data_IF_923163702386
#
_entry.id   IF_923163702386
#
_cell.length_a   1.000
_cell.length_b   1.000
_cell.length_c   1.000
_cell.angle_alpha   90.00
_cell.angle_beta   90.00
_cell.angle_gamma   90.00
#
_symmetry.space_group_name_H-M   'P 1'
#
loop_
_entity.id
_entity.type
_entity.pdbx_description
1 polymer ?
#
# COMPACT_ATOMS: atom_id res chain seq x y z
N UNK A 1 55.70 14.61 -30.35
CA UNK A 1 55.09 13.82 -29.24
C UNK A 1 54.20 14.89 -28.76
N UNK A 2 52.94 13.48 -28.84
CA UNK A 2 51.36 14.13 -28.65
C UNK A 2 51.37 13.86 -27.39
N UNK A 3 50.98 14.81 -26.33
CA UNK A 3 50.34 14.80 -24.99
C UNK A 3 49.11 14.04 -24.83
N UNK A 4 48.11 13.14 -25.23
CA UNK A 4 46.97 12.86 -25.02
C UNK A 4 46.71 13.23 -23.46
N UNK A 5 45.57 14.08 -23.12
CA UNK A 5 44.95 14.74 -22.29
C UNK A 5 43.90 13.92 -22.02
N UNK A 6 43.97 12.56 -21.24
CA UNK A 6 42.80 11.81 -20.81
C UNK A 6 42.76 12.86 -19.72
N UNK A 7 41.14 12.79 -20.06
CA UNK A 7 40.30 13.75 -19.17
C UNK A 7 39.29 12.27 -18.46
N UNK A 8 39.48 12.49 -17.32
CA UNK A 8 38.49 11.50 -16.19
C UNK A 8 37.56 12.09 -16.39
N UNK A 9 36.54 11.52 -17.48
CA UNK A 9 35.21 11.88 -17.17
C UNK A 9 34.71 11.01 -16.01
N UNK A 10 34.37 12.13 -15.00
CA UNK A 10 33.88 11.44 -13.72
C UNK A 10 32.36 10.59 -13.87
N UNK A 11 31.69 9.86 -13.91
CA UNK A 11 31.08 8.76 -14.31
C UNK A 11 29.99 9.55 -13.56
N UNK A 12 28.69 9.73 -14.16
CA UNK A 12 27.70 10.25 -13.31
C UNK A 12 26.99 9.38 -12.25
N UNK A 13 27.33 9.88 -10.75
CA UNK A 13 26.51 8.83 -9.76
C UNK A 13 25.34 8.73 -10.37
N UNK A 14 24.61 7.55 -10.31
CA UNK A 14 23.47 7.42 -10.66
C UNK A 14 22.65 7.74 -9.15
N UNK A 15 21.87 8.75 -9.59
CA UNK A 15 20.97 9.21 -7.99
C UNK A 15 20.36 7.91 -7.62
N UNK A 16 20.33 7.28 -5.62
CA UNK A 16 20.05 6.66 -5.23
C UNK A 16 18.84 7.40 -4.43
N UNK A 17 17.76 6.73 -4.16
CA UNK A 17 16.77 6.93 -2.98
C UNK A 17 17.32 6.49 -1.68
N UNK A 18 16.48 7.41 -0.74
CA UNK A 18 17.27 7.31 0.51
C UNK A 18 15.97 6.56 1.28
N UNK A 19 15.27 5.77 0.61
CA UNK A 19 13.95 5.60 1.49
C UNK A 19 14.12 4.19 1.68
N UNK A 20 13.81 3.78 2.92
CA UNK A 20 14.28 2.57 3.71
C UNK A 20 12.60 1.42 4.15
N UNK A 21 12.56 1.08 3.35
CA UNK A 21 10.91 0.62 3.46
C UNK A 21 11.01 -0.11 5.32
N UNK A 22 11.70 -0.49 5.78
CA UNK A 22 12.46 -1.34 7.09
C UNK A 22 12.23 0.22 8.01
N UNK A 23 12.55 1.34 7.97
CA UNK A 23 12.25 2.33 8.63
C UNK A 23 11.34 2.91 8.32
N UNK A 24 10.93 3.72 7.10
CA UNK A 24 10.33 4.40 6.70
C UNK A 24 9.00 4.62 6.13
N UNK A 25 8.09 3.02 6.64
CA UNK A 25 6.54 2.37 5.84
C UNK A 25 5.86 3.40 6.25
N UNK A 26 5.92 3.62 7.80
CA UNK A 26 4.91 4.50 8.48
C UNK A 26 4.67 6.48 7.93
N UNK A 27 6.04 6.53 6.75
CA UNK A 27 5.59 7.93 6.44
C UNK A 27 6.11 7.60 4.74
N UNK A 28 5.59 6.34 4.36
CA UNK A 28 5.47 6.13 3.01
C UNK A 28 5.35 7.35 1.68
N UNK A 29 4.06 7.63 2.49
CA UNK A 29 3.46 8.68 1.13
C UNK A 29 4.36 10.03 0.77
N UNK A 30 5.13 10.47 2.50
CA UNK A 30 6.03 11.45 2.14
C UNK A 30 7.25 11.47 1.91
N UNK A 31 8.17 10.51 2.20
CA UNK A 31 9.53 9.80 2.20
C UNK A 31 9.91 9.22 0.48
N UNK A 32 8.82 8.91 -0.45
CA UNK A 32 9.27 8.17 -1.39
C UNK A 32 9.25 9.60 -2.59
N UNK A 33 10.45 9.27 -3.34
CA UNK A 33 11.09 9.92 -4.87
C UNK A 33 10.75 9.87 -5.92
N UNK A 34 11.22 10.66 -7.00
CA UNK A 34 10.29 10.10 -8.13
C UNK A 34 11.31 8.73 -9.05
N UNK A 35 12.44 7.94 -7.89
CA UNK A 35 13.14 7.19 -8.45
C UNK A 35 12.35 5.64 -7.54
N UNK A 36 11.59 6.17 -6.99
CA UNK A 36 10.55 4.86 -5.92
C UNK A 36 9.45 4.09 -6.39
N UNK A 37 9.13 2.82 -6.47
CA UNK A 37 8.28 2.65 -6.85
C UNK A 37 7.79 1.24 -5.56
N UNK A 38 6.43 1.78 -5.87
CA UNK A 38 6.14 0.65 -4.16
C UNK A 38 5.69 0.19 -4.72
N UNK A 39 5.19 -1.07 -4.88
CA UNK A 39 4.04 -2.11 -4.72
C UNK A 39 3.62 -2.56 -3.66
N UNK A 40 1.93 -2.45 -3.25
CA UNK A 40 1.34 -3.10 -2.11
C UNK A 40 0.35 -4.33 -2.78
N UNK A 41 0.68 -5.28 -2.56
CA UNK A 41 -0.95 -6.30 -2.32
C UNK A 41 -1.56 -6.68 -1.11
N UNK A 42 -3.03 -6.68 -1.23
CA UNK A 42 -3.70 -6.61 -0.20
C UNK A 42 -4.71 -7.94 -0.22
N UNK A 43 -5.09 -8.87 0.35
CA UNK A 43 -6.16 -9.88 0.51
C UNK A 43 -7.13 -9.30 0.80
N UNK A 44 -8.16 -8.89 -0.13
CA UNK A 44 -9.60 -8.26 0.11
C UNK A 44 -10.43 -9.41 0.59
N UNK A 45 -10.37 -10.64 0.25
CA UNK A 45 -10.95 -11.64 0.84
C UNK A 45 -11.89 -11.85 2.45
N UNK A 46 -12.56 -12.28 2.46
CA UNK A 46 -13.21 -12.65 4.01
C UNK A 46 -14.74 -13.11 3.98
N UNK A 47 -15.01 -13.90 4.68
CA UNK A 47 -16.34 -14.48 4.19
C UNK A 47 -16.95 -15.14 3.19
N UNK A 48 -17.80 -14.70 2.09
CA UNK A 48 -18.12 -15.08 0.91
C UNK A 48 -17.42 -14.51 -0.44
N UNK A 49 -16.76 -13.40 -0.19
CA UNK A 49 -15.98 -12.26 -1.04
C UNK A 49 -14.65 -12.90 -1.40
N UNK A 50 -14.07 -13.09 -2.24
CA UNK A 50 -12.84 -13.35 -2.60
C UNK A 50 -12.11 -12.71 -3.57
N UNK A 51 -11.17 -11.60 -2.73
CA UNK A 51 -10.73 -10.54 -3.92
C UNK A 51 -9.00 -10.42 -3.04
N UNK A 52 -8.17 -9.63 -4.57
CA UNK A 52 -7.04 -9.30 -4.36
C UNK A 52 -6.73 -7.98 -4.50
N UNK A 53 -6.52 -6.97 -4.42
CA UNK A 53 -5.76 -5.66 -4.87
C UNK A 53 -4.31 -5.73 -4.74
N UNK A 54 -4.08 -4.92 -5.72
CA UNK A 54 -2.27 -4.58 -5.81
C UNK A 54 -2.46 -2.93 -5.87
N UNK A 55 -1.61 -2.20 -5.55
CA UNK A 55 -1.37 -0.79 -5.56
C UNK A 55 0.29 -0.96 -6.19
N UNK A 56 0.46 -0.05 -7.18
CA UNK A 56 1.56 0.36 -7.32
C UNK A 56 1.67 2.23 -7.32
N UNK A 57 2.60 2.41 -6.64
CA UNK A 57 3.08 3.97 -5.78
C UNK A 57 3.73 4.29 -6.54
N UNK A 58 3.99 5.59 -7.35
CA UNK A 58 5.16 6.03 -7.89
C UNK A 58 5.00 7.73 -7.43
N UNK A 59 6.11 8.61 -7.84
CA UNK A 59 5.87 9.88 -7.21
C UNK A 59 6.36 10.52 -8.56
N UNK A 60 5.11 11.42 -9.08
CA UNK A 60 5.66 12.02 -10.02
C UNK A 60 5.56 14.23 -9.80
N UNK A 61 6.71 14.52 -9.62
CA UNK A 61 6.94 16.02 -8.91
C UNK A 61 6.84 15.90 -8.00
N UNK A 62 5.51 16.84 -7.19
CA UNK A 62 4.24 17.15 -6.08
C UNK A 62 3.33 16.33 -6.09
N UNK A 63 3.13 15.27 -6.40
CA UNK A 63 1.81 14.70 -6.50
C UNK A 63 2.34 12.88 -6.60
N UNK A 64 1.51 11.95 -6.26
CA UNK A 64 1.68 10.46 -6.70
C UNK A 64 0.72 10.06 -7.25
N UNK A 65 1.13 8.78 -8.13
CA UNK A 65 0.31 7.99 -8.69
C UNK A 65 -0.03 7.09 -8.36
N UNK A 66 -1.31 6.54 -7.81
CA UNK A 66 -1.87 5.04 -7.05
C UNK A 66 -2.29 4.59 -8.13
N UNK A 67 -1.62 3.71 -8.40
CA UNK A 67 -2.32 2.46 -9.68
C UNK A 67 -2.73 1.51 -9.09
N UNK A 68 -4.12 1.45 -8.95
CA UNK A 68 -4.83 0.06 -8.46
C UNK A 68 -5.04 -0.76 -9.45
N UNK A 69 -5.21 -2.26 -9.50
CA UNK A 69 -5.39 -3.40 -9.77
C UNK A 69 -6.02 -4.56 -9.10
N UNK A 70 -7.18 -4.86 -9.22
CA UNK A 70 -8.18 -5.75 -8.89
C UNK A 70 -7.90 -6.97 -9.53
N UNK A 71 -8.98 -8.34 -8.64
CA UNK A 71 -8.89 -9.56 -9.18
C UNK A 71 -10.08 -10.03 -8.04
N UNK A 72 -10.98 -10.67 -8.51
CA UNK A 72 -12.10 -10.74 -7.83
C UNK A 72 -12.10 -12.93 -7.59
N UNK A 73 -10.39 -13.31 -7.46
CA UNK A 73 -9.83 -14.20 -7.03
C UNK A 73 -8.72 -14.34 -6.43
N UNK A 74 -8.80 -15.16 -5.79
CA UNK A 74 -7.23 -15.53 -5.01
C UNK A 74 -6.11 -16.97 -5.98
N UNK A 75 -7.05 -17.20 -6.93
CA UNK A 75 -6.73 -18.13 -7.39
C UNK A 75 -5.09 -17.87 -8.79
N UNK A 76 -4.33 -19.01 -8.91
CA UNK A 76 -3.17 -18.52 -9.83
C UNK A 76 -3.84 -18.55 -11.37
N UNK A 77 -2.73 -17.26 -11.65
CA UNK A 77 -3.76 -16.76 -12.96
C UNK A 77 -5.29 -16.13 -13.31
N UNK A 78 -5.69 -15.53 -11.95
CA UNK A 78 -6.92 -14.73 -11.92
C UNK A 78 -6.18 -13.38 -12.50
N UNK A 79 -7.03 -12.80 -13.84
CA UNK A 79 -6.86 -11.80 -14.42
C UNK A 79 -7.27 -10.38 -13.03
N UNK A 80 -5.87 -9.45 -13.74
CA UNK A 80 -5.92 -8.36 -12.55
C UNK A 80 -6.53 -7.00 -13.71
N UNK A 81 -8.07 -6.59 -13.15
CA UNK A 81 -8.37 -5.81 -13.90
C UNK A 81 -7.79 -4.28 -13.42
N UNK A 82 -6.88 -3.42 -14.22
CA UNK A 82 -6.65 -1.86 -13.84
C UNK A 82 -7.75 -1.05 -13.96
N UNK A 83 -8.03 -0.37 -13.02
CA UNK A 83 -8.69 1.10 -12.43
C UNK A 83 -8.03 1.92 -13.33
N UNK A 84 -8.66 3.03 -13.52
CA UNK A 84 -7.90 4.40 -13.24
C UNK A 84 -6.81 4.53 -12.40
N UNK A 85 -6.09 5.56 -12.70
CA UNK A 85 -5.05 5.95 -11.84
C UNK A 85 -5.50 7.23 -11.03
N UNK A 86 -5.20 7.14 -9.53
CA UNK A 86 -5.48 8.27 -9.20
C UNK A 86 -3.97 9.20 -8.59
N UNK A 87 -4.43 10.33 -8.72
CA UNK A 87 -3.60 11.30 -8.39
C UNK A 87 -3.50 12.32 -7.22
N UNK A 88 -2.75 12.13 -6.27
CA UNK A 88 -2.72 12.62 -5.22
C UNK A 88 -1.51 13.81 -5.12
N UNK A 89 -2.33 14.77 -4.34
CA UNK A 89 -1.11 15.94 -4.01
C UNK A 89 -0.27 15.50 -2.79
N UNK A 90 1.18 15.47 -3.04
CA UNK A 90 2.02 15.31 -2.01
C UNK A 90 1.65 15.89 -0.57
N UNK A 91 0.82 17.37 -0.55
CA UNK A 91 0.25 17.79 0.63
C UNK A 91 -1.48 16.94 0.93
N UNK A 92 -1.36 16.30 0.27
CA UNK A 92 -2.76 15.80 0.39
C UNK A 92 -3.24 15.38 1.96
N UNK A 93 -4.48 15.43 2.71
CA UNK A 93 -4.63 15.11 3.90
C UNK A 93 -5.87 14.21 4.03
N UNK A 94 -6.03 13.92 2.66
CA UNK A 94 -7.75 13.38 2.63
C UNK A 94 -6.98 11.55 2.63
N UNK A 95 -5.95 11.03 1.97
CA UNK A 95 -5.58 9.59 2.18
C UNK A 95 -4.62 9.61 3.24
N UNK A 96 -5.34 9.01 4.27
CA UNK A 96 -4.70 8.63 5.43
C UNK A 96 -3.85 7.30 5.90
N UNK A 97 -2.97 6.60 4.60
CA UNK A 97 -2.35 5.99 4.23
C UNK A 97 -1.48 5.62 5.29
N UNK A 98 -0.32 6.66 5.78
CA UNK A 98 0.82 6.28 6.17
C UNK A 98 0.11 6.50 7.98
N UNK A 99 -1.03 6.65 8.45
CA UNK A 99 -1.90 6.70 9.31
C UNK A 99 -2.35 5.68 9.44
N UNK A 100 -2.74 4.62 8.42
CA UNK A 100 -3.23 3.11 8.52
C UNK A 100 -1.80 2.14 8.72
N UNK A 101 -1.32 2.51 8.42
CA UNK A 101 0.02 2.11 8.56
C UNK A 101 0.42 1.94 10.14
N UNK A 102 0.48 2.92 10.69
CA UNK A 102 0.82 3.43 12.01
C UNK A 102 -0.09 2.69 13.40
N UNK A 103 -1.41 2.77 12.82
CA UNK A 103 -2.21 2.22 13.25
C UNK A 103 -2.25 0.73 13.78
N UNK A 104 -1.64 0.17 12.17
CA UNK A 104 -1.72 -1.36 12.10
C UNK A 104 -0.44 -1.79 12.15
N UNK A 105 0.47 -1.35 13.00
CA UNK A 105 2.28 -1.71 13.21
C UNK A 105 2.34 -2.61 14.09
N UNK A 106 1.43 -3.06 14.84
CA UNK A 106 1.20 -4.58 16.03
C UNK A 106 0.97 -5.18 15.21
N UNK A 107 1.11 -5.61 14.12
CA UNK A 107 0.37 -6.56 12.99
C UNK A 107 1.70 -6.88 11.87
N UNK A 108 2.57 -5.94 12.12
CA UNK A 108 4.13 -6.32 11.52
C UNK A 108 4.87 -7.32 11.87
N UNK A 109 5.22 -8.67 10.38
CA UNK A 109 6.34 -9.11 10.61
C UNK A 109 7.09 -9.17 9.51
N UNK A 110 8.39 -8.50 10.23
CA UNK A 110 9.62 -8.48 9.42
C UNK A 110 10.15 -9.85 8.87
N UNK A 111 10.32 -10.82 9.29
CA UNK A 111 10.92 -11.95 9.26
C UNK A 111 9.67 -13.40 8.74
N UNK A 112 8.72 -12.97 8.90
CA UNK A 112 7.81 -13.91 7.66
C UNK A 112 8.27 -13.67 6.33
N UNK A 113 8.41 -15.13 6.16
CA UNK A 113 8.36 -16.15 4.77
C UNK A 113 6.56 -16.24 4.15
N UNK A 114 5.47 -15.89 5.26
CA UNK A 114 4.12 -16.31 4.71
C UNK A 114 3.49 -15.07 4.08
N UNK A 115 2.56 -15.08 3.27
CA UNK A 115 1.50 -13.97 2.49
C UNK A 115 1.12 -13.63 3.98
N UNK A 116 1.26 -12.27 4.00
CA UNK A 116 0.65 -11.43 4.97
C UNK A 116 -0.61 -10.47 4.35
N UNK A 117 -1.25 -10.36 5.52
CA UNK A 117 -2.91 -9.65 4.71
C UNK A 117 -2.59 -8.82 4.18
N UNK A 118 -1.90 -7.78 4.27
CA UNK A 118 -0.73 -6.55 3.65
C UNK A 118 0.58 -7.24 3.72
N UNK A 119 1.04 -6.57 2.35
CA UNK A 119 2.30 -6.92 2.07
C UNK A 119 2.64 -5.66 1.23
N UNK A 120 4.11 -4.93 1.96
CA UNK A 120 4.81 -3.69 1.05
C UNK A 120 5.90 -4.16 0.36
N UNK A 121 6.13 -3.93 -0.78
CA UNK A 121 7.23 -4.47 -1.48
C UNK A 121 7.80 -3.38 -1.61
N UNK A 122 9.14 -3.27 -1.95
CA UNK A 122 10.14 -1.75 -2.32
C UNK A 122 11.78 -2.54 -2.67
N UNK A 123 11.74 -2.46 -3.74
CA UNK A 123 13.33 -3.48 -4.11
C UNK A 123 13.07 -4.69 -4.14
N UNK A 124 14.01 -5.52 -3.55
CA UNK A 124 14.36 -6.61 -2.37
C UNK A 124 13.53 -7.06 -1.48
N UNK A 125 13.07 -5.87 -0.93
CA UNK A 125 12.40 -5.78 0.59
C UNK A 125 11.18 -6.00 0.76
N UNK A 126 10.56 -6.65 1.33
CA UNK A 126 9.28 -6.68 2.00
C UNK A 126 9.07 -6.58 3.24
N UNK A 127 7.79 -5.95 3.64
CA UNK A 127 6.91 -6.13 4.59
C UNK A 127 5.75 -6.81 4.78
N UNK A 128 5.27 -7.29 5.53
CA UNK A 128 4.61 -8.22 5.94
C UNK A 128 3.04 -7.65 7.08
N UNK A 129 2.42 -7.00 6.81
CA UNK A 129 1.16 -7.07 8.08
C UNK A 129 0.65 -8.73 8.28
N UNK A 130 0.26 -9.14 9.40
CA UNK A 130 -0.58 -10.01 9.26
C UNK A 130 -1.84 -10.16 10.56
N UNK A 131 -2.84 -10.88 10.38
CA UNK A 131 -3.95 -10.93 11.39
C UNK A 131 -3.64 -12.04 11.24
N UNK A 132 -4.82 -12.51 12.36
CA UNK A 132 -4.86 -13.06 13.61
C UNK A 132 -6.30 -13.52 13.82
N UNK A 133 -6.97 -14.89 13.15
CA UNK A 133 -8.51 -14.99 13.17
C UNK A 133 -9.43 -13.85 12.72
N UNK A 134 -10.96 -14.66 12.66
CA UNK A 134 -11.89 -13.44 11.59
C UNK A 134 -11.91 -12.26 11.95
N UNK A 135 -12.30 -12.28 13.44
CA UNK A 135 -12.34 -10.94 14.16
C UNK A 135 -10.88 -9.66 13.78
N UNK A 136 -9.97 -10.03 14.05
CA UNK A 136 -9.15 -8.95 13.68
C UNK A 136 -8.80 -9.02 12.17
N UNK A 137 -8.87 -9.57 11.70
CA UNK A 137 -9.17 -9.64 9.94
C UNK A 137 -10.28 -8.90 9.54
N UNK A 138 -11.28 -8.80 10.24
CA UNK A 138 -12.76 -7.89 9.46
C UNK A 138 -12.29 -6.36 9.88
N UNK A 139 -11.91 -6.03 11.41
CA UNK A 139 -10.74 -5.19 11.77
C UNK A 139 -9.68 -4.45 10.79
N UNK A 140 -9.30 -5.44 10.37
CA UNK A 140 -7.92 -4.67 9.34
C UNK A 140 -8.79 -4.53 8.07
N UNK A 141 -9.44 -5.01 7.34
CA UNK A 141 -10.46 -4.80 6.20
C UNK A 141 -10.82 -3.25 6.31
N UNK A 142 -11.86 -3.39 7.00
CA UNK A 142 -12.92 -2.32 7.52
C UNK A 142 -11.76 -1.14 7.70
N UNK A 143 -11.19 -1.10 8.06
CA UNK A 143 -9.90 0.31 8.40
C UNK A 143 -8.85 0.53 7.00
N UNK A 144 -8.68 -0.53 6.53
CA UNK A 144 -8.03 -0.51 5.09
C UNK A 144 -9.16 0.34 3.92
N UNK A 145 -10.50 -0.76 3.84
CA UNK A 145 -11.44 -0.08 3.03
C UNK A 145 -12.02 1.14 2.77
N UNK A 146 -12.25 1.53 4.40
CA UNK A 146 -12.36 3.10 4.76
C UNK A 146 -11.06 4.14 4.42
N UNK A 147 -10.07 3.79 4.38
CA UNK A 147 -8.51 4.68 3.96
C UNK A 147 -8.66 4.44 2.50
N UNK A 148 -9.05 3.56 1.77
CA UNK A 148 -8.83 3.50 0.36
C UNK A 148 -9.95 4.59 -0.27
N UNK A 149 -11.26 4.07 0.44
CA UNK A 149 -12.20 5.02 -0.25
C UNK A 149 -12.17 6.24 -0.06
N UNK A 150 -11.25 7.04 0.53
CA UNK A 150 -10.66 8.91 0.71
C UNK A 150 -10.27 9.04 -0.64
N UNK A 151 -9.77 8.04 -1.60
CA UNK A 151 -9.20 8.65 -2.90
C UNK A 151 -9.48 7.78 -3.76
N UNK A 152 -10.61 6.55 -3.87
CA UNK A 152 -11.50 6.30 -4.50
C UNK A 152 -13.03 5.48 -3.83
N UNK A 153 -13.85 6.61 -3.82
CA UNK A 153 -15.32 7.15 -3.22
C UNK A 153 -15.84 5.95 -3.56
N UNK A 154 -16.22 5.41 -4.99
CA UNK A 154 -17.05 4.68 -5.87
C UNK A 154 -16.21 3.60 -6.14
N UNK A 155 -15.69 3.03 -5.16
CA UNK A 155 -14.82 1.62 -5.58
C UNK A 155 -15.58 0.37 -4.92
N UNK A 156 -16.14 -0.50 -6.31
CA UNK A 156 -16.85 -1.21 -5.42
C UNK A 156 -16.32 -2.54 -5.06
N UNK A 157 -14.87 -2.42 -4.81
CA UNK A 157 -13.68 -3.11 -4.42
C UNK A 157 -13.73 -3.36 -2.86
N UNK A 158 -13.98 -2.18 -1.95
CA UNK A 158 -13.75 -1.67 -1.08
C UNK A 158 -14.79 -1.91 -0.06
N UNK A 159 -15.52 -3.34 -0.39
CA UNK A 159 -17.02 -3.71 0.14
C UNK A 159 -17.01 -3.00 1.84
N UNK A 160 -15.85 -3.54 2.36
CA UNK A 160 -16.01 -3.93 3.68
C UNK A 160 -15.88 -2.14 4.60
N UNK A 161 -16.40 -1.01 3.80
CA UNK A 161 -16.84 -0.08 4.85
C UNK A 161 -17.86 -0.08 5.12
N UNK A 162 -18.03 -0.88 6.34
CA UNK A 162 -19.76 -1.23 7.14
C UNK A 162 -19.44 0.12 7.74
N UNK A 163 -20.57 0.02 8.02
CA UNK A 163 -20.94 1.00 9.13
C UNK A 163 -21.17 0.60 10.38
N UNK A 164 -20.29 0.89 11.75
CA UNK A 164 -20.31 0.35 13.02
C UNK A 164 -21.75 0.10 13.45
N UNK A 165 -22.34 -0.81 13.52
CA UNK A 165 -23.58 -0.93 13.71
C UNK A 165 -23.34 -0.80 15.36
N UNK A 166 -23.66 0.57 15.71
CA UNK A 166 -23.49 0.74 16.83
C UNK A 166 -24.76 -0.23 17.85
N UNK A 167 -24.28 -0.63 18.86
CA UNK A 167 -24.52 -1.68 19.18
C UNK A 167 -25.87 -1.10 20.59
N UNK A 168 -27.57 -0.59 19.78
CA UNK A 168 -28.33 -0.02 20.89
C UNK A 168 -28.78 -0.98 22.12
N UNK A 169 -28.21 -0.04 22.92
CA UNK A 169 -27.59 -0.24 24.30
C UNK A 169 -29.27 -1.88 24.43
N UNK A 170 -28.05 -2.45 25.22
CA UNK A 170 -29.06 -3.85 26.08
C UNK A 170 -29.99 -2.65 26.95
N UNK A 171 -31.09 -2.17 26.77
CA UNK A 171 -31.71 -1.35 27.41
C UNK A 171 -32.47 -2.56 28.29
N UNK A 172 -31.91 -3.06 29.47
CA UNK A 172 -32.69 -3.68 29.76
C UNK A 172 -34.01 -2.98 30.41
N UNK A 173 -34.97 -3.81 29.90
CA UNK A 173 -36.28 -3.61 30.16
C UNK A 173 -36.67 -4.08 31.83
#
# INVERSE_FOLDING_TARGET
>A
MLFVSCRTEEKPQLAKSNFSIQNDYTELTNKITELDTIKIWVGLSQCLFQGVEKLTITREKDSLKVQPEFAESMVIGAEFKKIKPVFISVNDTTWKFNEFLKRNKNRLNLDSLKYGRLQITYKKKRLNFMTVGLGDNAKFLIDYCKTMKNIMPDSDYHIYTGIEIEDPELITQ
#
